data_IF_811097096769
#
_entry.id   IF_811097096769
#
_cell.length_a   1.000
_cell.length_b   1.000
_cell.length_c   1.000
_cell.angle_alpha   90.00
_cell.angle_beta   90.00
_cell.angle_gamma   90.00
#
_symmetry.space_group_name_H-M   'P 1'
#
loop_
_entity.id
_entity.type
_entity.pdbx_description
1 polymer ?
#
# COMPACT_ATOMS: atom_id res chain seq x y z
N UNK A 1 -14.20 12.47 45.39
CA UNK A 1 -13.16 11.10 44.80
C UNK A 1 -13.74 10.87 43.51
N UNK A 2 -13.72 11.38 42.46
CA UNK A 2 -13.80 10.77 40.71
C UNK A 2 -12.53 9.68 40.68
N UNK A 3 -12.87 8.39 40.67
CA UNK A 3 -12.53 7.58 40.19
C UNK A 3 -12.59 7.88 38.19
N UNK A 4 -11.18 8.34 37.76
CA UNK A 4 -11.37 7.99 36.18
C UNK A 4 -11.50 6.48 35.83
N UNK A 5 -12.35 6.29 35.23
CA UNK A 5 -11.87 4.13 34.49
C UNK A 5 -10.62 4.77 33.15
N UNK A 6 -9.54 4.32 33.69
CA UNK A 6 -8.63 3.77 32.90
C UNK A 6 -9.07 2.69 32.01
N UNK A 7 -9.87 2.68 31.14
CA UNK A 7 -9.65 1.23 30.09
C UNK A 7 -8.41 1.08 29.25
N UNK A 8 -8.86 0.03 29.04
CA UNK A 8 -7.47 -0.66 27.80
C UNK A 8 -7.38 0.32 26.90
N UNK A 9 -6.31 1.32 26.44
CA UNK A 9 -5.78 1.98 25.35
C UNK A 9 -5.69 0.71 24.20
N UNK A 10 -6.13 0.81 23.28
CA UNK A 10 -6.12 -0.56 21.79
C UNK A 10 -4.80 0.77 21.47
N UNK A 11 -4.07 0.28 21.76
CA UNK A 11 -2.70 0.64 20.60
C UNK A 11 -3.36 0.70 19.05
N UNK A 12 -3.11 1.90 18.43
CA UNK A 12 -3.26 2.27 16.94
C UNK A 12 -2.31 1.05 16.09
N UNK A 13 -2.39 0.55 15.20
CA UNK A 13 -1.93 -0.33 14.22
C UNK A 13 -0.57 0.52 13.60
N UNK A 14 0.35 -0.17 13.62
CA UNK A 14 1.14 0.56 13.38
C UNK A 14 1.21 0.02 11.57
N UNK A 15 1.91 1.82 11.04
CA UNK A 15 1.44 2.11 9.64
C UNK A 15 3.01 2.50 8.43
N UNK A 16 3.22 1.54 7.46
CA UNK A 16 4.22 1.67 6.66
C UNK A 16 3.21 2.39 5.34
N UNK A 17 4.04 3.50 5.13
CA UNK A 17 3.59 4.68 4.36
C UNK A 17 4.73 4.60 3.09
N UNK A 18 4.40 4.12 1.93
CA UNK A 18 5.26 4.36 0.60
C UNK A 18 4.90 5.44 -0.06
N UNK A 19 6.11 6.15 -0.88
CA UNK A 19 5.74 6.84 -2.00
C UNK A 19 6.25 6.08 -3.19
N UNK A 20 5.57 5.59 -4.22
CA UNK A 20 5.71 5.47 -5.29
C UNK A 20 5.71 6.08 -6.97
N UNK A 21 6.96 6.33 -7.25
CA UNK A 21 7.13 7.03 -8.56
C UNK A 21 7.10 5.84 -9.83
N UNK A 22 5.94 6.18 -10.23
CA UNK A 22 5.18 4.97 -11.17
C UNK A 22 5.02 5.48 -12.04
N UNK A 23 5.61 5.31 -13.38
CA UNK A 23 6.02 5.40 -14.84
C UNK A 23 5.16 4.46 -15.70
N UNK A 24 3.67 5.34 -16.17
CA UNK A 24 2.90 4.67 -17.12
C UNK A 24 3.17 4.60 -18.47
N UNK A 25 3.55 3.02 -19.29
CA UNK A 25 3.32 2.83 -20.31
C UNK A 25 2.11 2.35 -21.30
N UNK A 26 1.70 2.80 -22.81
CA UNK A 26 3.02 3.77 -23.09
C UNK A 26 2.92 5.32 -22.98
N UNK A 27 1.57 6.02 -23.00
CA UNK A 27 1.87 7.18 -22.51
C UNK A 27 2.94 7.99 -21.73
N UNK A 28 3.68 7.10 -21.52
CA UNK A 28 4.88 7.66 -20.59
C UNK A 28 4.80 8.51 -19.38
N UNK A 29 3.25 8.85 -18.88
CA UNK A 29 3.07 9.78 -17.49
C UNK A 29 3.49 9.11 -16.49
N UNK A 30 4.61 9.95 -15.53
CA UNK A 30 4.73 9.49 -13.92
C UNK A 30 4.02 9.78 -13.13
N UNK A 31 3.48 9.01 -12.10
CA UNK A 31 2.93 8.99 -11.32
C UNK A 31 2.63 9.20 -9.71
N UNK A 32 2.97 9.68 -8.72
CA UNK A 32 2.99 9.31 -7.49
C UNK A 32 1.81 8.74 -6.76
N UNK A 33 2.20 7.58 -6.28
CA UNK A 33 1.04 6.47 -5.58
C UNK A 33 1.61 6.41 -4.39
N UNK A 34 0.53 6.50 -3.69
CA UNK A 34 0.75 6.17 -2.08
C UNK A 34 0.25 4.69 -1.67
N UNK A 35 1.10 4.28 -0.51
CA UNK A 35 0.54 3.01 -0.57
C UNK A 35 1.03 2.99 0.79
N UNK A 36 -0.23 2.84 1.69
CA UNK A 36 -0.48 2.37 3.42
C UNK A 36 -1.01 1.03 3.63
N UNK A 37 -0.01 0.87 4.24
CA UNK A 37 -0.21 -1.11 4.94
C UNK A 37 -0.11 -0.55 6.83
N UNK A 38 -1.67 -0.95 6.77
CA UNK A 38 -1.91 -0.93 8.35
C UNK A 38 -1.62 -2.43 9.33
N UNK A 39 -0.77 -2.26 10.52
CA UNK A 39 -0.19 -3.80 10.77
C UNK A 39 -0.16 -3.53 12.29
N UNK A 40 -0.77 -4.68 12.99
CA UNK A 40 -0.78 -4.85 14.20
C UNK A 40 0.52 -5.58 14.95
N UNK A 41 1.69 -5.86 14.54
CA UNK A 41 2.77 -7.05 14.96
C UNK A 41 2.47 -8.57 14.37
N UNK A 42 1.22 -8.68 14.58
CA UNK A 42 0.67 -10.27 13.68
C UNK A 42 0.59 -10.35 12.45
N UNK A 43 -0.33 -9.35 11.43
CA UNK A 43 -0.64 -9.43 10.27
C UNK A 43 -1.21 -8.33 9.75
N UNK A 44 -1.01 -8.14 8.26
CA UNK A 44 -1.22 -6.86 7.93
C UNK A 44 -2.56 -6.68 7.78
N UNK A 45 -3.41 -5.26 8.79
CA UNK A 45 -4.99 -5.53 8.57
C UNK A 45 -5.55 -4.88 7.49
N UNK A 46 -4.52 -3.84 6.76
CA UNK A 46 -5.39 -2.85 5.73
C UNK A 46 -4.39 -2.64 4.99
N UNK A 47 -4.64 -2.62 3.78
CA UNK A 47 -4.03 -1.88 2.33
C UNK A 47 -4.88 -0.97 2.09
N UNK A 48 -4.33 0.06 1.63
CA UNK A 48 -4.71 1.47 0.75
C UNK A 48 -3.55 2.04 -0.19
N UNK A 49 -3.78 2.22 -1.40
CA UNK A 49 -3.26 2.71 -2.40
C UNK A 49 -4.19 4.08 -3.01
N UNK A 50 -3.43 5.24 -2.57
CA UNK A 50 -3.91 6.72 -2.39
C UNK A 50 -5.33 6.80 -1.78
N UNK A 51 -5.08 6.26 -0.70
CA UNK A 51 -6.26 6.40 -0.08
C UNK A 51 -7.69 5.62 -0.13
N UNK A 52 -7.50 4.72 -1.29
CA UNK A 52 -8.57 3.33 -1.67
C UNK A 52 -8.23 1.77 -1.15
N UNK A 53 -9.31 2.27 -0.31
CA UNK A 53 -8.78 0.01 0.05
C UNK A 53 -9.68 -0.84 -1.02
N UNK A 54 -8.65 -1.38 -1.41
CA UNK A 54 -8.77 -2.66 -2.30
C UNK A 54 -10.32 -3.41 -2.00
N UNK A 55 -10.92 -4.27 -2.91
CA UNK A 55 -11.69 -5.29 -2.50
C UNK A 55 -11.27 -6.73 -1.90
N UNK A 56 -9.54 -6.87 -1.92
CA UNK A 56 -8.66 -7.90 -1.37
C UNK A 56 -7.36 -7.44 -1.69
N UNK A 57 -6.52 -7.94 -1.14
CA UNK A 57 -5.01 -8.10 -1.53
C UNK A 57 -4.40 -9.72 -0.87
N UNK A 58 -3.08 -10.07 -1.38
CA UNK A 58 -2.46 -10.68 -1.45
C UNK A 58 -1.07 -10.54 -0.82
N UNK A 59 -0.53 -11.06 0.19
CA UNK A 59 1.03 -11.34 1.02
C UNK A 59 1.44 -12.33 0.06
N UNK A 60 2.54 -11.35 -0.46
CA UNK A 60 3.46 -12.83 -0.75
C UNK A 60 4.69 -12.39 -0.05
N UNK A 61 5.84 -13.62 -0.51
CA UNK A 61 6.89 -13.23 0.54
C UNK A 61 7.83 -12.10 0.05
N UNK A 62 7.65 -10.97 0.74
CA UNK A 62 8.07 -9.81 1.03
C UNK A 62 7.99 -8.86 -0.01
N UNK A 63 6.19 -9.33 -0.21
CA UNK A 63 5.40 -8.00 -1.01
C UNK A 63 4.00 -8.10 -0.80
N UNK A 64 3.36 -7.32 -1.61
CA UNK A 64 1.65 -7.43 -1.92
C UNK A 64 1.17 -7.31 -3.03
N UNK A 65 -0.11 -8.02 -3.21
CA UNK A 65 -0.65 -7.80 -4.69
C UNK A 65 -1.87 -7.77 -4.29
N UNK A 66 -2.39 -6.89 -5.54
CA UNK A 66 -4.17 -6.43 -5.49
C UNK A 66 -4.11 -5.66 -6.52
N UNK A 67 -6.01 -5.35 -6.86
CA UNK A 67 -6.26 -4.77 -7.92
C UNK A 67 -7.24 -3.60 -7.38
N UNK A 68 -7.11 -2.46 -8.08
CA UNK A 68 -7.95 -1.35 -7.80
C UNK A 68 -8.38 -0.68 -9.52
N UNK A 69 -9.65 -0.48 -9.38
CA UNK A 69 -10.13 0.16 -11.35
C UNK A 69 -9.17 -0.27 -12.86
N UNK A 70 -9.30 -1.49 -12.45
CA UNK A 70 -8.58 -2.65 -13.54
C UNK A 70 -7.44 -2.95 -13.43
N UNK A 71 -6.62 -1.83 -12.68
CA UNK A 71 -5.18 -1.82 -12.66
C UNK A 71 -4.82 -2.97 -11.72
N UNK A 72 -4.01 -4.21 -12.13
CA UNK A 72 -3.27 -5.35 -11.31
C UNK A 72 -1.94 -4.44 -10.53
N UNK A 73 -1.98 -4.46 -9.31
CA UNK A 73 -0.64 -4.45 -8.86
C UNK A 73 -0.37 -5.14 -8.04
N UNK A 74 1.39 -4.96 -8.18
CA UNK A 74 1.96 -5.97 -7.22
C UNK A 74 3.36 -5.13 -6.44
N UNK A 75 3.84 -4.65 -5.43
CA UNK A 75 4.68 -4.10 -4.88
C UNK A 75 5.18 -4.97 -3.93
N UNK A 76 6.45 -5.30 -4.63
CA UNK A 76 8.23 -5.82 -3.66
C UNK A 76 8.26 -4.61 -2.59
N UNK A 77 8.02 -5.04 -1.42
CA UNK A 77 8.31 -4.38 -0.40
C UNK A 77 9.57 -4.19 -0.15
N UNK A 78 10.78 -5.46 -0.42
CA UNK A 78 12.30 -5.93 0.21
C UNK A 78 12.52 -5.36 -1.30
N UNK A 79 12.32 -5.55 -2.22
CA UNK A 79 13.38 -4.74 -3.77
C UNK A 79 12.95 -2.91 -3.70
N UNK A 80 11.17 -2.59 -3.01
CA UNK A 80 11.08 -1.40 -3.22
C UNK A 80 10.78 -0.82 -4.60
N UNK A 81 9.88 -1.79 -5.22
CA UNK A 81 9.42 -1.94 -6.69
C UNK A 81 8.04 -1.64 -6.54
N UNK A 82 7.21 -0.99 -7.81
CA UNK A 82 5.96 -1.37 -8.12
C UNK A 82 5.77 -1.61 -9.50
N UNK A 83 4.78 -3.10 -9.83
CA UNK A 83 4.80 -3.15 -10.76
C UNK A 83 3.24 -3.35 -11.14
N UNK A 84 2.76 -2.73 -12.28
CA UNK A 84 1.33 -2.94 -12.82
C UNK A 84 0.66 -3.39 -14.29
N UNK A 85 -0.28 -3.61 -14.11
CA UNK A 85 -0.73 -3.88 -15.35
C UNK A 85 -2.39 -3.20 -15.18
N UNK A 86 -2.87 -2.36 -16.18
CA UNK A 86 -3.94 -2.67 -16.45
C UNK A 86 -4.71 -3.26 -17.35
N UNK A 87 -5.28 -4.32 -17.06
CA UNK A 87 -5.37 -5.35 -18.62
C UNK A 87 -4.71 -5.68 -19.74
N UNK A 88 -3.56 -5.32 -19.78
CA UNK A 88 -2.91 -4.84 -21.07
C UNK A 88 -3.38 -3.37 -21.91
N UNK A 89 -3.73 -2.76 -21.63
CA UNK A 89 -4.05 -1.38 -21.69
C UNK A 89 -2.72 -0.36 -21.26
N UNK A 90 -2.16 -0.48 -20.43
CA UNK A 90 -1.00 -0.23 -19.73
C UNK A 90 -0.40 -0.72 -19.03
N UNK A 91 0.51 -0.44 -18.47
CA UNK A 91 2.08 -1.13 -17.62
C UNK A 91 2.46 -0.21 -16.95
N UNK A 92 2.40 0.27 -15.41
CA UNK A 92 2.95 1.13 -14.55
C UNK A 92 3.83 0.02 -14.20
N UNK A 93 5.49 0.74 -14.14
CA UNK A 93 6.55 0.35 -13.42
C UNK A 93 7.51 1.65 -12.70
N UNK A 94 8.20 1.27 -11.12
CA UNK A 94 8.22 2.59 -10.53
C UNK A 94 9.02 1.82 -9.37
N UNK A 95 9.56 3.09 -8.46
CA UNK A 95 10.29 3.17 -7.50
C UNK A 95 9.89 3.37 -6.27
N UNK A 96 9.63 2.66 -5.09
CA UNK A 96 9.21 3.11 -3.67
C UNK A 96 9.81 3.64 -2.77
N UNK A 97 9.71 4.78 -2.20
CA UNK A 97 10.43 4.94 -0.82
C UNK A 97 9.64 5.10 0.34
N UNK A 98 9.85 4.62 1.61
CA UNK A 98 9.39 4.80 2.64
C UNK A 98 9.02 6.00 3.20
N UNK A 99 8.22 6.79 3.37
CA UNK A 99 8.07 7.86 4.08
C UNK A 99 7.14 8.64 5.14
N UNK A 100 7.46 9.15 6.56
CA UNK A 100 6.51 9.30 7.47
C UNK A 100 5.13 9.50 6.81
N UNK A 101 4.66 8.63 7.77
CA UNK A 101 3.18 8.24 7.86
C UNK A 101 1.76 8.52 8.67
#
# INVERSE_FOLDING_TARGET
>A
MCLAAVGPAIAAPSSVVLSCAVAYLPQRSTWVREVRIDWDKKAVRRLRIDGVEPYGFSLLPGGVMTAIDNERIQIDLVARQWQSDFRGQATGQGRCETVPG
#
